data_IF_101200196696
#
_entry.id   IF_101200196696
#
_cell.length_a   1.000
_cell.length_b   1.000
_cell.length_c   1.000
_cell.angle_alpha   90.00
_cell.angle_beta   90.00
_cell.angle_gamma   90.00
#
_symmetry.space_group_name_H-M   'P 1'
#
loop_
_entity.id
_entity.type
_entity.pdbx_description
1 polymer ?
#
# COMPACT_ATOMS: atom_id res chain seq x y z
N UNK A 1 9.47 -6.44 6.64
CA UNK A 1 9.64 -4.94 5.60
C UNK A 1 9.18 -3.85 6.12
N UNK A 2 9.56 -2.69 5.70
CA UNK A 2 9.06 -1.46 6.03
C UNK A 2 8.33 -0.87 4.88
N UNK A 3 7.22 -0.59 5.09
CA UNK A 3 6.24 -0.19 3.95
C UNK A 3 6.39 1.77 4.09
N UNK A 4 6.42 2.28 5.26
CA UNK A 4 6.06 3.84 5.68
C UNK A 4 7.37 4.52 5.15
N UNK A 5 7.02 5.36 4.40
CA UNK A 5 8.00 6.48 4.31
C UNK A 5 8.61 6.22 2.77
N UNK A 6 7.47 4.91 2.24
CA UNK A 6 8.11 4.67 0.55
C UNK A 6 7.15 5.74 -0.48
N UNK A 7 7.16 5.91 -1.37
CA UNK A 7 6.71 6.25 -2.39
C UNK A 7 5.76 5.37 -2.95
N UNK A 8 4.93 5.04 -3.67
CA UNK A 8 3.78 4.20 -4.00
C UNK A 8 3.02 4.30 -5.40
N UNK A 9 2.56 3.21 -6.31
CA UNK A 9 1.92 3.39 -7.22
C UNK A 9 1.17 2.34 -7.19
N UNK A 10 -0.38 2.85 -7.44
CA UNK A 10 -1.05 1.87 -7.01
C UNK A 10 -1.40 1.14 -8.58
N UNK A 11 -1.22 -0.07 -8.78
CA UNK A 11 -1.45 -0.91 -10.26
C UNK A 11 -3.05 -1.67 -10.43
N UNK A 12 -3.61 -2.00 -9.56
CA UNK A 12 -4.55 -2.71 -9.30
C UNK A 12 -5.26 -2.74 -7.65
N UNK A 13 -6.50 -2.54 -7.74
CA UNK A 13 -7.36 -1.81 -6.35
C UNK A 13 -8.69 -2.29 -6.75
N UNK A 14 -9.49 -2.55 -5.70
CA UNK A 14 -11.05 -3.43 -5.45
C UNK A 14 -11.81 -2.13 -6.08
N UNK A 15 -11.63 -0.36 -5.53
CA UNK A 15 -12.24 0.90 -6.19
C UNK A 15 -10.80 1.25 -7.49
N UNK A 16 -12.22 1.04 -8.48
CA UNK A 16 -10.84 1.59 -10.09
C UNK A 16 -10.42 2.71 -9.76
N UNK A 17 -11.28 3.87 -8.96
CA UNK A 17 -11.08 5.04 -9.36
C UNK A 17 -9.50 5.23 -8.35
N UNK A 18 -9.17 4.17 -7.64
CA UNK A 18 -7.56 4.40 -6.93
C UNK A 18 -6.32 4.08 -7.83
N UNK A 19 -6.73 3.52 -9.46
CA UNK A 19 -5.44 2.58 -10.13
C UNK A 19 -5.06 3.78 -10.31
N UNK A 20 -3.66 3.68 -10.37
CA UNK A 20 -2.75 5.16 -10.75
C UNK A 20 -2.24 6.19 -10.06
N UNK A 21 -3.07 6.15 -8.79
CA UNK A 21 -2.95 6.79 -7.76
C UNK A 21 -1.59 6.69 -7.20
N UNK A 22 -0.30 7.68 -7.16
CA UNK A 22 0.69 7.56 -6.32
C UNK A 22 0.59 8.39 -5.25
N UNK A 23 1.66 8.05 -4.19
CA UNK A 23 1.78 8.68 -2.81
C UNK A 23 2.76 8.11 -2.24
N UNK A 24 3.23 9.00 -1.37
CA UNK A 24 4.29 8.74 0.38
C UNK A 24 2.90 7.59 1.11
N UNK A 25 3.98 6.62 1.11
CA UNK A 25 2.78 5.82 2.48
C UNK A 25 3.17 5.72 3.68
N UNK A 26 1.95 6.72 4.44
CA UNK A 26 2.65 7.38 5.82
C UNK A 26 1.85 6.52 7.28
N UNK A 27 0.98 5.35 6.43
CA UNK A 27 0.10 4.47 7.83
C UNK A 27 0.39 2.98 7.41
N UNK A 28 0.67 1.98 8.01
CA UNK A 28 0.14 0.40 7.26
C UNK A 28 -0.82 0.25 8.75
N UNK A 29 -2.03 0.00 8.54
CA UNK A 29 -3.08 -0.79 9.43
C UNK A 29 -3.03 -2.34 8.94
N UNK A 30 -3.78 -3.26 9.93
CA UNK A 30 -3.97 -4.49 9.70
C UNK A 30 -4.35 -5.02 7.85
N UNK A 31 -5.99 -4.33 7.38
CA UNK A 31 -6.20 -4.15 6.49
C UNK A 31 -6.28 -3.11 5.66
N UNK A 32 -5.53 -2.12 5.82
CA UNK A 32 -5.83 -0.86 5.20
C UNK A 32 -4.47 -0.31 4.74
N UNK A 33 -3.73 0.85 4.09
CA UNK A 33 -2.58 1.26 3.49
C UNK A 33 -3.24 2.67 4.08
N UNK A 34 -2.27 3.80 4.19
CA UNK A 34 -2.39 5.07 4.47
C UNK A 34 -1.48 5.74 3.45
N UNK A 35 -2.07 6.18 2.31
CA UNK A 35 -1.23 7.22 1.46
C UNK A 35 -1.44 8.48 1.59
N UNK A 36 -0.41 9.47 1.76
CA UNK A 36 -0.55 10.76 1.24
C UNK A 36 0.25 11.19 -0.20
N UNK A 37 -0.66 11.84 -0.43
CA UNK A 37 -0.55 12.38 -1.89
C UNK A 37 -0.99 14.09 -2.42
N UNK A 38 -0.27 15.08 -2.47
CA UNK A 38 -0.29 16.14 -2.75
C UNK A 38 -1.41 17.20 -1.61
N UNK A 39 -1.17 16.63 -0.19
CA UNK A 39 -1.29 16.85 1.00
C UNK A 39 -3.55 16.58 1.00
N UNK A 40 -3.53 15.51 0.32
CA UNK A 40 -4.53 14.64 0.76
C UNK A 40 -4.63 13.25 1.13
N UNK A 41 -5.06 12.56 1.83
CA UNK A 41 -4.99 11.43 2.42
C UNK A 41 -5.96 10.39 1.84
N UNK A 42 -5.40 8.93 1.32
CA UNK A 42 -6.03 8.26 0.74
C UNK A 42 -5.82 6.90 1.27
N UNK A 43 -6.66 6.15 1.58
CA UNK A 43 -7.15 4.63 1.93
C UNK A 43 -7.52 3.96 1.45
N UNK A 44 -6.38 2.64 1.39
CA UNK A 44 -6.50 1.77 0.27
C UNK A 44 -6.35 0.43 0.70
N UNK A 45 -7.53 -0.85 -0.06
CA UNK A 45 -7.53 -1.79 1.07
C UNK A 45 -6.16 -2.12 0.94
N UNK A 46 -5.77 -3.72 1.45
CA UNK A 46 -5.21 -4.41 1.11
C UNK A 46 -4.97 -5.69 0.37
N UNK A 47 -6.32 -5.79 0.66
CA UNK A 47 -7.41 -7.04 -0.09
C UNK A 47 -7.58 -6.81 -1.75
N UNK A 48 -6.81 -7.61 -2.39
CA UNK A 48 -7.29 -7.10 -3.96
C UNK A 48 -6.14 -5.72 -4.40
N UNK A 49 -5.29 -5.49 -3.45
CA UNK A 49 -4.51 -4.60 -4.13
C UNK A 49 -3.20 -5.03 -4.81
N UNK A 50 -2.99 -3.93 -5.65
CA UNK A 50 -1.45 -4.48 -6.00
C UNK A 50 -0.56 -3.15 -6.22
N UNK A 51 0.60 -2.85 -5.48
CA UNK A 51 1.29 -2.03 -5.74
C UNK A 51 2.66 -1.68 -5.74
N UNK A 52 3.26 -0.64 -6.70
CA UNK A 52 4.48 -0.80 -7.33
C UNK A 52 5.36 0.30 -6.02
N UNK A 53 6.53 -0.05 -5.84
CA UNK A 53 6.97 0.46 -4.57
C UNK A 53 8.54 1.45 -5.40
N UNK A 54 8.40 2.30 -5.13
CA UNK A 54 9.50 3.41 -5.71
C UNK A 54 9.74 3.48 -7.03
N UNK A 55 11.09 3.87 -7.63
CA UNK A 55 11.44 3.73 -8.68
C UNK A 55 11.58 2.56 -9.51
N UNK A 56 12.11 1.70 -8.46
CA UNK A 56 13.05 0.46 -9.17
C UNK A 56 11.91 -0.73 -9.46
N UNK A 57 10.35 -0.26 -9.02
CA UNK A 57 9.57 -1.26 -9.86
C UNK A 57 9.15 -2.32 -9.38
N UNK A 58 9.49 -3.01 -7.44
CA UNK A 58 9.04 -4.05 -6.30
C UNK A 58 7.93 -4.20 -6.61
N UNK A 59 7.30 -4.99 -7.03
CA UNK A 59 5.87 -4.83 -6.94
C UNK A 59 5.41 -6.13 -5.51
N UNK A 60 4.31 -5.47 -4.80
CA UNK A 60 3.77 -6.25 -3.99
C UNK A 60 2.12 -6.52 -4.01
N UNK A 61 1.74 -7.74 -3.78
CA UNK A 61 0.12 -7.86 -3.36
C UNK A 61 -0.24 -7.71 -2.53
N UNK A 62 -1.23 -6.19 -1.62
CA UNK A 62 -1.67 -6.12 -0.57
C UNK A 62 -2.24 -7.92 0.16
N UNK A 63 -2.39 -8.69 -0.48
CA UNK A 63 -2.66 -9.84 0.41
C UNK A 63 -1.80 -10.67 0.96
N UNK A 64 -0.10 -10.16 0.38
CA UNK A 64 0.76 -10.99 0.75
C UNK A 64 1.04 -10.31 2.47
N UNK A 65 0.61 -8.70 2.73
CA UNK A 65 0.95 -8.14 3.79
C UNK A 65 -0.70 -7.81 4.14
N UNK A 66 -1.33 -8.83 4.55
CA UNK A 66 -2.55 -8.70 5.40
C UNK A 66 -1.77 -9.09 6.60
N UNK A 67 -3.12 -8.89 7.50
CA UNK A 67 -2.65 -8.40 9.04
C UNK A 67 -1.57 -7.36 9.37
N UNK A 68 -1.32 -7.20 10.67
CA UNK A 68 -0.23 -6.63 11.35
C UNK A 68 1.72 -6.69 10.77
N UNK A 69 1.98 -5.81 10.92
CA UNK A 69 2.86 -6.19 10.85
C UNK A 69 3.90 -7.24 11.88
N UNK A 70 3.31 -6.90 12.65
CA UNK A 70 4.03 -7.82 13.81
C UNK A 70 3.41 -9.06 13.63
N UNK A 71 2.17 -9.72 13.15
CA UNK A 71 1.41 -11.16 13.22
C UNK A 71 2.10 -11.67 11.75
N UNK A 72 2.79 -10.85 10.90
CA UNK A 72 3.69 -11.39 9.47
C UNK A 72 4.98 -11.56 9.91
N UNK A 73 5.49 -11.08 11.15
CA UNK A 73 6.77 -11.68 11.64
C UNK A 73 6.83 -12.39 12.03
N UNK A 74 6.01 -13.24 12.83
CA UNK A 74 5.49 -14.78 13.78
C UNK A 74 5.12 -15.68 12.99
N UNK A 75 5.69 -15.47 11.50
CA UNK A 75 5.36 -16.69 11.00
C UNK A 75 6.57 -17.48 10.27
#
# INVERSE_FOLDING_TARGET
MNLIGRTVKILVATDPTQVGLSGELVLERSKTLLLESHGRRLTIQKLGTVIELGARGEVIRGDDVLGRVEERIAR
#
